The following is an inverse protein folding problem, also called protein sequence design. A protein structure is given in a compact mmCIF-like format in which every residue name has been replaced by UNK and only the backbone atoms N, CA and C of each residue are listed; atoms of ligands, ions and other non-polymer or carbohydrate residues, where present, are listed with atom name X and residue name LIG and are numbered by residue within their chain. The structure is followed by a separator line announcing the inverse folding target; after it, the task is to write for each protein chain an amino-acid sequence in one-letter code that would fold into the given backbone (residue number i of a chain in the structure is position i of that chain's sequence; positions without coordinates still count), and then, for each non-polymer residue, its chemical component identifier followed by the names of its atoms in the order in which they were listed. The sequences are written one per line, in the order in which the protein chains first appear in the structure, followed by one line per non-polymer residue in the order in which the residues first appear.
data_IF_540454439670
#
_entry.id   IF_540454439670
#
_cell.length_a   1.000
_cell.length_b   1.000
_cell.length_c   1.000
_cell.angle_alpha   90.00
_cell.angle_beta   90.00
_cell.angle_gamma   90.00
#
_symmetry.space_group_name_H-M   'P 1'
#
loop_
_entity.id
_entity.type
_entity.pdbx_description
1 polymer ?
#
# COMPACT_ATOMS: atom_id res chain seq x y z
N UNK A 1 14.30 -11.38 0.65
CA UNK A 1 13.15 -12.06 0.63
C UNK A 1 11.85 -11.28 1.40
N UNK A 2 11.23 -10.19 0.44
CA UNK A 2 9.94 -9.69 1.14
C UNK A 2 8.59 -10.51 1.90
N UNK A 3 8.59 -10.04 3.29
CA UNK A 3 7.04 -11.05 3.53
C UNK A 3 6.12 -10.26 2.99
N UNK A 4 4.97 -11.42 2.31
CA UNK A 4 3.85 -10.89 1.78
C UNK A 4 3.09 -10.97 3.30
N UNK A 5 2.20 -9.04 3.83
CA UNK A 5 1.53 -8.89 3.96
C UNK A 5 0.61 -8.52 2.72
N UNK A 6 -0.71 -9.13 3.09
CA UNK A 6 -1.81 -8.64 2.27
C UNK A 6 -2.80 -8.17 3.15
N UNK A 7 -4.09 -7.86 2.98
CA UNK A 7 -5.24 -6.91 3.48
C UNK A 7 -5.57 -7.71 4.16
N UNK A 8 -6.29 -9.07 3.64
CA UNK A 8 -6.98 -10.41 4.04
C UNK A 8 -6.30 -10.72 5.53
N UNK A 9 -5.47 -11.04 5.16
CA UNK A 9 -4.52 -11.62 6.57
C UNK A 9 -4.19 -10.62 7.47
N UNK A 10 -4.27 -9.20 7.26
CA UNK A 10 -4.62 -8.38 8.25
C UNK A 10 -5.76 -8.04 9.01
N UNK A 11 -6.87 -8.04 7.91
CA UNK A 11 -8.13 -8.34 8.59
C UNK A 11 -8.50 -9.52 9.33
N UNK A 12 -8.41 -10.52 9.13
CA UNK A 12 -8.16 -11.80 9.70
C UNK A 12 -7.58 -11.61 11.24
N UNK A 13 -6.36 -11.06 11.19
CA UNK A 13 -5.64 -11.14 12.27
C UNK A 13 -5.70 -9.91 14.06
N UNK A 14 -6.12 -8.72 13.11
CA UNK A 14 -7.01 -7.68 14.12
C UNK A 14 -8.41 -7.64 14.66
N UNK A 15 -8.58 -6.93 15.64
CA UNK A 15 -10.04 -7.21 16.13
C UNK A 15 -10.62 -6.46 14.65
N UNK A 16 -12.06 -7.03 14.51
CA UNK A 16 -12.99 -6.73 13.12
C UNK A 16 -13.17 -4.61 13.24
N UNK A 17 -13.79 -4.38 14.83
CA UNK A 17 -13.75 -3.14 15.21
C UNK A 17 -12.48 -1.88 14.83
N UNK A 18 -11.59 -2.82 15.08
CA UNK A 18 -10.23 -1.86 14.89
C UNK A 18 -10.37 -1.70 13.57
N UNK A 19 -10.31 -3.13 12.31
CA UNK A 19 -9.87 -2.95 11.16
C UNK A 19 -11.00 -2.12 10.49
N UNK A 20 -12.39 -1.40 10.43
CA UNK A 20 -13.66 -0.99 9.77
C UNK A 20 -13.24 0.33 10.35
N UNK A 21 -13.05 0.47 11.71
CA UNK A 21 -12.43 1.95 11.18
C UNK A 21 -11.28 2.33 10.91
N UNK A 22 -10.17 1.78 10.89
CA UNK A 22 -8.77 1.79 10.79
C UNK A 22 -9.20 2.13 8.72
N UNK A 23 -10.12 0.68 8.35
CA UNK A 23 -10.30 1.32 6.48
C UNK A 23 -10.55 2.81 6.22
N UNK A 24 -11.48 2.70 7.09
CA UNK A 24 -11.94 4.72 6.81
C UNK A 24 -11.16 5.74 7.43
N UNK A 25 -10.02 5.84 7.66
CA UNK A 25 -9.31 6.47 7.78
C UNK A 25 -7.98 6.36 6.99
N UNK A 26 -7.99 5.13 6.80
CA UNK A 26 -6.99 4.73 5.50
C UNK A 26 -6.54 5.78 4.63
N UNK A 27 -7.76 5.99 4.09
CA UNK A 27 -7.98 7.29 2.94
C UNK A 27 -7.60 8.49 3.33
N UNK A 28 -8.00 9.05 4.68
CA UNK A 28 -7.31 10.14 4.59
C UNK A 28 -5.94 10.31 5.21
N UNK A 29 -4.94 9.48 5.05
CA UNK A 29 -3.98 9.67 5.96
C UNK A 29 -2.81 10.54 5.64
N UNK A 30 -2.41 11.56 6.24
CA UNK A 30 -1.56 12.25 5.31
C UNK A 30 0.00 12.09 5.58
N UNK A 31 0.74 12.79 4.96
CA UNK A 31 2.46 12.51 5.34
C UNK A 31 2.61 10.76 4.99
N UNK A 32 1.83 10.23 4.51
CA UNK A 32 2.51 8.62 4.38
C UNK A 32 3.54 8.26 3.73
N UNK A 33 4.63 8.29 4.16
CA UNK A 33 5.86 7.78 3.66
C UNK A 33 6.80 6.23 3.57
N UNK A 34 7.69 5.96 3.07
CA UNK A 34 8.50 4.57 4.00
C UNK A 34 9.23 5.40 4.79
N UNK A 35 9.99 4.91 5.98
CA UNK A 35 10.46 5.59 7.08
C UNK A 35 11.13 4.27 8.15
N UNK A 36 12.52 4.37 8.03
CA UNK A 36 13.20 3.50 8.61
C UNK A 36 12.87 2.03 8.37
N UNK A 37 12.73 1.87 7.19
CA UNK A 37 12.08 0.39 6.87
C UNK A 37 11.09 -0.28 6.38
N UNK A 38 9.85 0.88 7.33
CA UNK A 38 8.68 0.59 7.58
C UNK A 38 8.15 1.44 6.74
N UNK A 39 6.34 1.77 7.43
CA UNK A 39 5.95 2.79 6.72
C UNK A 39 5.52 3.60 7.79
N UNK A 40 5.68 5.14 7.73
CA UNK A 40 5.12 5.98 8.45
C UNK A 40 4.08 6.83 7.89
N UNK A 41 3.33 7.51 9.16
CA UNK A 41 2.26 8.15 8.09
C UNK A 41 1.04 9.06 9.68
N UNK A 42 0.34 9.98 9.16
CA UNK A 42 -0.20 10.68 10.54
C UNK A 42 -1.47 10.73 9.77
N UNK A 43 -2.26 10.37 11.14
CA UNK A 43 -3.80 10.15 10.68
C UNK A 43 -4.02 11.75 11.70
N UNK A 44 -5.50 12.06 11.17
CA UNK A 44 -5.95 13.18 11.40
C UNK A 44 -5.18 14.83 11.77
N UNK A 45 -4.64 15.16 10.47
CA UNK A 45 -3.71 16.56 10.29
C UNK A 45 -4.67 17.53 10.91
N UNK A 46 -6.16 17.11 10.02
CA UNK A 46 -6.93 18.44 10.27
C UNK A 46 -7.49 18.42 11.94
N UNK A 47 -7.39 17.45 12.68
CA UNK A 47 -7.54 17.39 14.25
C UNK A 47 -6.60 17.88 14.90
N UNK A 48 -7.15 18.79 16.33
CA UNK A 48 -6.54 19.06 17.24
C UNK A 48 -4.92 18.26 17.79
N UNK A 49 -5.28 17.17 17.39
CA UNK A 49 -4.52 16.44 18.38
C UNK A 49 -3.60 15.04 16.79
N UNK A 50 -3.13 15.37 15.79
CA UNK A 50 -2.94 14.42 15.00
C UNK A 50 -2.07 13.33 15.63
N UNK A 51 -2.15 11.65 15.14
CA UNK A 51 -1.61 10.97 15.62
C UNK A 51 -0.38 10.03 14.74
N UNK A 52 0.93 10.26 14.98
CA UNK A 52 2.16 9.99 13.53
C UNK A 52 1.77 8.10 14.41
N UNK A 53 2.09 7.11 13.09
CA UNK A 53 2.15 6.18 13.24
C UNK A 53 2.87 5.37 12.03
N UNK A 54 3.81 4.09 12.92
CA UNK A 54 5.06 3.96 12.04
C UNK A 54 4.52 2.22 12.25
N UNK A 55 4.70 1.60 11.36
CA UNK A 55 4.48 0.26 11.24
C UNK A 55 5.76 -0.36 10.08
N UNK A 56 6.22 -1.84 10.66
CA UNK A 56 7.37 -2.25 10.53
C UNK A 56 7.60 -3.51 10.50
N UNK A 57 8.61 -4.54 9.76
CA UNK A 57 8.74 -6.05 10.41
C UNK A 57 10.47 -5.71 10.89
N UNK A 58 9.55 -5.76 12.43
CA UNK A 58 11.06 -5.83 13.28
C UNK A 58 11.14 -7.29 14.03
N UNK A 59 12.59 -8.00 13.59
CA UNK A 59 12.84 -9.62 13.71
C UNK A 59 12.05 -10.18 12.93
N UNK A 60 11.29 -10.58 11.89
CA UNK A 60 10.15 -10.81 10.89
C UNK A 60 9.15 -10.59 11.40
N UNK A 61 8.57 -10.12 12.78
CA UNK A 61 7.41 -10.02 13.36
C UNK A 61 6.91 -8.49 12.55
N UNK A 62 5.84 -8.54 12.14
CA UNK A 62 4.99 -6.99 12.16
C UNK A 62 4.33 -6.27 13.59
N UNK A 63 5.22 -5.05 13.80
CA UNK A 63 5.58 -4.29 14.38
C UNK A 63 5.16 -2.75 14.53
N UNK A 64 4.52 -2.52 15.68
CA UNK A 64 4.62 -0.77 15.51
C UNK A 64 4.10 0.12 16.78
N UNK A 65 4.28 0.76 15.90
CA UNK A 65 4.37 2.19 17.22
C UNK A 65 3.27 3.32 17.01
N UNK A 66 3.01 3.84 18.06
CA UNK A 66 1.89 5.06 17.34
C UNK A 66 2.01 6.29 18.81
N UNK A 67 1.99 7.19 18.52
CA UNK A 67 1.68 8.68 19.20
C UNK A 67 0.41 8.17 20.37
N UNK A 68 -0.67 7.78 20.48
CA UNK A 68 -1.39 7.08 21.25
C UNK A 68 -1.53 6.62 22.22
N UNK A 69 0.37 6.50 22.64
CA UNK A 69 0.22 5.32 23.67
C UNK A 69 1.02 3.93 23.02
N UNK A 70 0.06 3.51 21.68
CA UNK A 70 0.64 1.72 21.38
C UNK A 70 1.74 2.06 20.59
N UNK A 71 2.76 0.51 21.59
CA UNK A 71 3.87 0.08 21.41
C UNK A 71 3.37 -1.28 21.05
N UNK A 72 3.29 -1.93 20.03
CA UNK A 72 2.79 -3.44 20.02
C UNK A 72 3.70 -4.45 18.51
N UNK A 73 3.98 -5.18 19.28
CA UNK A 73 5.39 -6.27 18.32
C UNK A 73 4.03 -7.51 17.85
N UNK A 74 2.46 -7.14 17.84
CA UNK A 74 1.92 -8.15 17.21
C UNK A 74 0.80 -7.31 16.65
N UNK A 75 0.39 -7.47 15.43
CA UNK A 75 -1.04 -7.00 14.64
C UNK A 75 -2.20 -6.74 15.77
N UNK A 76 -2.09 -8.43 16.09
CA UNK A 76 -3.46 -8.21 17.31
C UNK A 76 -3.47 -6.86 18.75
N UNK A 77 -2.64 -6.75 18.60
CA UNK A 77 -2.55 -5.79 20.07
C UNK A 77 -2.81 -3.78 18.60
N UNK A 78 -2.50 -3.93 17.84
CA UNK A 78 -2.47 -2.48 17.11
C UNK A 78 -3.59 -2.06 17.24
N UNK A 79 -3.62 -0.48 17.45
CA UNK A 79 -4.51 0.61 17.42
C UNK A 79 -5.06 1.10 15.79
N UNK A 80 -6.23 1.55 16.36
CA UNK A 80 -6.36 2.18 14.52
C UNK A 80 -5.78 2.60 13.56
N UNK A 81 -4.87 3.47 14.19
CA UNK A 81 -4.23 4.33 13.56
C UNK A 81 -2.96 3.15 12.91
N UNK A 82 -2.22 2.80 13.57
CA UNK A 82 -1.20 1.38 12.61
C UNK A 82 -2.11 0.70 11.83
N UNK A 83 -3.24 0.13 12.27
CA UNK A 83 -4.00 -0.43 11.27
C UNK A 83 -3.67 0.27 9.71
N UNK A 84 -4.07 1.57 9.78
CA UNK A 84 -4.65 2.65 8.99
C UNK A 84 -3.48 2.86 8.32
N UNK A 85 -2.74 2.60 8.76
CA UNK A 85 -0.95 2.88 8.10
C UNK A 85 -0.71 1.87 7.06
N UNK A 86 -1.07 1.02 8.11
CA UNK A 86 -0.45 -0.10 6.93
C UNK A 86 -1.42 -0.90 6.23
N UNK A 87 -2.57 -0.60 6.15
CA UNK A 87 -3.78 -0.66 5.10
C UNK A 87 -3.46 0.30 4.22
N UNK A 88 -2.78 1.88 3.83
CA UNK A 88 -2.36 2.62 3.14
C UNK A 88 -1.27 2.20 2.79
N UNK A 89 -0.02 1.89 3.11
CA UNK A 89 0.97 1.38 2.69
C UNK A 89 0.79 0.47 1.61
N UNK A 90 -0.05 -0.71 2.47
CA UNK A 90 0.05 -2.05 0.81
C UNK A 90 -1.43 -1.61 -0.30
N UNK A 91 -2.47 -0.30 -0.16
CA UNK A 91 -2.39 0.08 -1.15
C UNK A 91 -1.60 0.62 -2.16
N UNK A 92 -0.52 1.56 -1.55
CA UNK A 92 0.51 2.37 -2.33
C UNK A 92 1.75 1.40 -2.62
N UNK A 93 1.48 0.12 -2.38
CA UNK A 93 2.24 -1.08 -2.88
C UNK A 93 4.00 -0.84 -2.17
N UNK A 94 4.07 -0.35 -1.04
CA UNK A 94 5.20 0.01 -0.29
C UNK A 94 6.11 -1.31 -0.16
N UNK A 95 7.49 -1.06 -0.18
CA UNK A 95 8.14 -2.03 0.37
C UNK A 95 8.53 -2.49 1.54
N UNK A 96 7.98 -3.89 1.96
CA UNK A 96 8.06 -3.92 3.12
C UNK A 96 9.64 -5.12 3.65
N UNK A 97 10.80 -4.68 3.48
CA UNK A 97 11.78 -5.37 4.04
C UNK A 97 11.48 -5.84 5.19
N UNK A 98 11.92 -7.29 5.34
CA UNK A 98 11.78 -8.29 6.43
C UNK A 98 12.67 -8.10 7.82
N UNK A 99 13.51 -6.47 8.30
CA UNK A 99 14.01 -6.14 9.11
C UNK A 99 14.05 -4.83 8.45
N UNK A 100 13.16 -4.06 9.68
CA UNK A 100 13.08 -2.93 10.21
C UNK A 100 13.83 -2.43 11.06
N UNK A 101 14.40 -0.88 11.11
CA UNK A 101 14.13 -0.42 12.56
C UNK A 101 13.24 0.05 13.57
N UNK A 102 12.99 -0.13 14.32
CA UNK A 102 12.17 0.49 15.16
C UNK A 102 12.59 1.67 15.48
N UNK A 103 11.38 2.94 15.31
CA UNK A 103 12.16 4.01 15.32
C UNK A 103 12.07 4.58 16.69
N UNK A 104 12.35 5.19 17.57
CA UNK A 104 12.63 5.53 19.41
C UNK A 104 11.70 6.43 19.46
N UNK A 105 11.81 7.51 18.31
CA UNK A 105 10.79 8.53 18.21
C UNK A 105 10.06 8.79 17.04
N UNK A 106 9.03 8.79 16.81
CA UNK A 106 8.39 9.18 15.70
C UNK A 106 8.70 10.52 14.72
N UNK A 107 9.01 11.18 15.17
CA UNK A 107 9.74 13.14 15.77
C UNK A 107 10.58 12.47 13.73
N UNK A 108 10.69 13.08 12.86
CA UNK A 108 11.71 13.67 11.92
C UNK A 108 13.16 14.04 12.41
N UNK A 109 13.50 13.79 13.36
CA UNK A 109 14.88 13.99 13.69
C UNK A 109 15.72 13.59 12.79
N UNK A 110 16.12 14.19 11.15
CA UNK A 110 16.93 13.46 10.56
C UNK A 110 18.58 13.17 11.37
N UNK A 111 18.34 11.63 11.80
CA UNK A 111 19.48 11.08 11.90
C UNK A 111 20.31 11.21 11.05
N UNK A 112 21.29 11.65 11.50
CA UNK A 112 22.81 12.23 10.59
C UNK A 112 23.09 11.09 9.84
N UNK A 113 22.93 10.43 8.85
CA UNK A 113 23.96 9.16 8.46
C UNK A 113 25.53 9.53 8.66
N UNK A 114 26.04 8.82 9.31
CA UNK A 114 27.36 8.49 9.66
C UNK A 114 27.77 8.30 7.88
N UNK A 115 28.77 9.01 7.12
CA UNK A 115 28.72 8.78 5.97
C UNK A 115 29.85 7.43 5.89
N UNK A 116 29.02 5.98 5.81
CA UNK A 116 30.18 5.27 5.06
C UNK A 116 29.81 5.33 3.34
N UNK A 117 31.08 5.71 2.87
CA UNK A 117 31.72 6.43 1.47
C UNK A 117 30.90 5.53 -0.03
N UNK A 118 31.23 5.58 -1.10
CA UNK A 118 29.98 6.21 -1.75
C UNK A 118 30.15 5.10 -2.80
N UNK A 119 28.54 4.30 -3.25
CA UNK A 119 28.32 3.94 -4.21
C UNK A 119 27.65 5.29 -5.21
N UNK A 120 28.65 5.64 -6.67
CA UNK A 120 28.13 6.56 -7.61
C UNK A 120 26.38 7.05 -7.84
N UNK A 121 27.03 8.28 -7.88
CA UNK A 121 25.77 9.08 -8.65
C UNK A 121 25.65 9.27 -10.00
N UNK A 122 24.25 8.01 -9.91
CA UNK A 122 23.41 7.69 -11.28
C UNK A 122 22.69 6.99 -11.57
N UNK A 123 21.34 7.23 -11.56
CA UNK A 123 20.63 6.42 -12.45
C UNK A 123 18.91 7.44 -12.01
N UNK A 124 18.45 8.36 -12.58
CA UNK A 124 17.23 8.85 -13.10
C UNK A 124 16.16 7.30 -13.54
N UNK A 125 15.20 6.82 -12.86
CA UNK A 125 14.87 5.72 -13.34
C UNK A 125 14.55 6.10 -14.80
N UNK A 126 15.37 4.63 -15.35
CA UNK A 126 15.26 4.79 -16.85
C UNK A 126 13.89 4.51 -17.54
N UNK A 127 13.52 4.92 -18.47
CA UNK A 127 11.97 4.81 -18.87
C UNK A 127 12.27 3.17 -19.29
N UNK A 128 11.42 2.24 -18.37
CA UNK A 128 10.66 1.33 -18.39
C UNK A 128 10.42 0.38 -19.57
N UNK A 129 10.94 -0.12 -20.50
CA UNK A 129 10.27 -1.00 -21.99
C UNK A 129 9.04 -1.29 -21.21
N UNK A 130 8.01 -1.09 -22.50
CA UNK A 130 6.84 -1.70 -22.20
C UNK A 130 6.39 -2.86 -21.89
N UNK A 131 7.20 -3.54 -22.11
CA UNK A 131 7.32 -5.63 -22.25
C UNK A 131 7.27 -5.50 -20.89
N UNK A 132 8.15 -4.61 -20.31
CA UNK A 132 8.69 -5.13 -18.56
C UNK A 132 7.80 -4.81 -17.59
N UNK A 133 7.17 -3.66 -18.37
CA UNK A 133 5.68 -2.84 -17.73
C UNK A 133 4.49 -3.85 -17.21
N UNK A 134 4.42 -4.76 -18.99
CA UNK A 134 3.06 -5.22 -19.40
C UNK A 134 3.48 -6.58 -17.69
N UNK A 135 4.54 -7.27 -18.43
CA UNK A 135 5.26 -8.20 -17.06
C UNK A 135 5.12 -8.00 -16.10
N UNK A 136 5.16 -6.55 -15.20
CA UNK A 136 5.45 -6.36 -13.94
C UNK A 136 3.41 -6.39 -13.69
N UNK A 137 3.08 -5.75 -14.49
CA UNK A 137 1.79 -6.03 -14.62
C UNK A 137 0.92 -7.11 -14.02
N UNK A 138 1.63 -7.89 -14.99
CA UNK A 138 1.02 -9.36 -15.59
C UNK A 138 1.20 -10.23 -13.85
N UNK A 139 2.21 -9.77 -13.33
CA UNK A 139 2.95 -10.50 -12.28
C UNK A 139 1.64 -9.92 -10.76
N UNK A 140 1.17 -8.60 -10.84
CA UNK A 140 0.51 -8.14 -9.67
C UNK A 140 -0.84 -8.53 -10.05
N UNK A 141 -1.24 -8.20 -11.24
CA UNK A 141 -2.70 -8.98 -11.72
C UNK A 141 -2.99 -10.49 -11.36
N UNK A 142 -1.71 -11.07 -11.55
CA UNK A 142 -2.03 -12.44 -11.01
C UNK A 142 -1.98 -12.90 -9.44
N UNK A 143 -1.74 -12.04 -8.87
CA UNK A 143 -1.76 -12.01 -7.05
C UNK A 143 -2.80 -11.51 -6.80
N UNK A 144 -3.65 -10.93 -7.22
CA UNK A 144 -5.06 -10.30 -7.37
C UNK A 144 -6.48 -11.58 -7.41
N UNK A 145 -7.26 -11.37 -5.96
CA UNK A 145 -8.70 -12.43 -6.72
C UNK A 145 -9.52 -12.71 -7.49
N UNK A 146 -9.96 -12.83 -8.12
CA UNK A 146 -10.31 -13.11 -9.67
C UNK A 146 -11.61 -12.15 -9.88
N UNK A 147 -12.51 -11.76 -8.65
CA UNK A 147 -13.48 -10.91 -8.46
C UNK A 147 -12.73 -9.30 -8.32
N UNK A 148 -11.81 -9.40 -7.63
CA UNK A 148 -11.20 -8.17 -7.73
C UNK A 148 -10.71 -7.25 -8.90
N UNK A 149 -9.52 -8.42 -9.50
CA UNK A 149 -9.33 -8.18 -11.25
C UNK A 149 -10.42 -7.62 -11.96
N UNK A 150 -11.31 -8.51 -11.67
CA UNK A 150 -12.46 -8.20 -13.33
C UNK A 150 -12.95 -6.82 -12.75
N UNK A 151 -13.39 -6.50 -11.62
CA UNK A 151 -13.64 -5.17 -10.82
C UNK A 151 -12.93 -4.30 -11.76
N UNK A 152 -11.84 -3.84 -11.24
CA UNK A 152 -10.39 -3.07 -11.82
C UNK A 152 -10.38 -3.01 -13.49
N UNK A 153 -10.68 -4.28 -13.95
CA UNK A 153 -10.75 -4.00 -15.79
C UNK A 153 -12.27 -3.35 -15.67
N UNK A 154 -13.12 -3.64 -15.16
CA UNK A 154 -14.44 -3.23 -15.76
C UNK A 154 -14.25 -1.86 -15.18
N UNK A 155 -13.73 -0.71 -14.36
CA UNK A 155 -13.90 0.61 -13.91
C UNK A 155 -12.80 0.95 -15.06
N UNK A 156 -12.01 0.37 -15.84
CA UNK A 156 -10.78 0.95 -16.29
C UNK A 156 -11.39 0.54 -17.64
N UNK A 157 -12.21 0.05 -18.06
CA UNK A 157 -12.50 -0.08 -19.58
C UNK A 157 -13.42 1.08 -19.93
N UNK A 158 -14.50 0.90 -18.80
CA UNK A 158 -15.20 1.92 -18.70
C UNK A 158 -15.09 3.59 -19.02
N UNK A 159 -14.01 3.83 -18.70
CA UNK A 159 -13.17 4.84 -19.23
C UNK A 159 -12.46 5.27 -20.59
N UNK A 160 -11.93 3.95 -20.97
CA UNK A 160 -11.17 3.65 -22.26
C UNK A 160 -11.96 2.21 -23.27
N UNK A 161 -12.77 3.19 -24.07
CA UNK A 161 -13.36 2.37 -24.97
C UNK A 161 -12.47 1.38 -26.38
N UNK A 162 -11.24 1.93 -26.39
CA UNK A 162 -10.36 0.75 -26.69
C UNK A 162 -10.42 -0.66 -26.13
N UNK A 163 -10.05 -0.55 -24.71
CA UNK A 163 -10.05 -1.47 -23.82
C UNK A 163 -11.49 -2.27 -24.06
N UNK A 164 -12.65 -1.76 -23.75
CA UNK A 164 -13.50 -2.10 -23.54
C UNK A 164 -14.30 -2.57 -24.96
N UNK A 165 -13.83 -2.43 -25.96
CA UNK A 165 -14.13 -3.05 -27.11
C UNK A 165 -13.32 -4.16 -27.55
N UNK A 166 -11.49 -4.18 -27.04
CA UNK A 166 -10.98 -5.64 -27.40
C UNK A 166 -11.08 -6.43 -26.31
N UNK A 167 -11.93 -6.26 -25.12
CA UNK A 167 -12.29 -6.68 -23.76
C UNK A 167 -13.87 -8.15 -24.62
N UNK A 168 -14.63 -6.88 -25.15
CA UNK A 168 -15.72 -8.09 -25.56
C UNK A 168 -15.32 -8.72 -26.85
N UNK A 169 -14.19 -7.95 -28.07
CA UNK A 169 -14.11 -9.18 -28.80
C UNK A 169 -13.38 -10.66 -28.42
N UNK A 170 -12.71 -10.54 -27.32
CA UNK A 170 -11.96 -11.27 -26.31
C UNK A 170 -12.88 -12.54 -25.63
N UNK A 171 -13.96 -12.05 -25.22
CA UNK A 171 -15.42 -12.47 -25.04
C UNK A 171 -16.01 -13.13 -26.28
N UNK A 172 -15.65 -13.14 -27.27
CA UNK A 172 -16.46 -13.52 -27.97
C UNK A 172 -17.99 -13.06 -28.56
N UNK A 173 -17.71 -11.62 -27.83
CA UNK A 173 -19.26 -11.12 -27.83
C UNK A 173 -19.30 -9.72 -28.54
N UNK A 174 -20.75 -9.80 -29.80
CA UNK A 174 -20.52 -8.42 -30.69
C UNK A 174 -20.27 -6.79 -29.96
N UNK A 175 -19.13 -6.30 -30.18
CA UNK A 175 -18.78 -5.21 -29.75
C UNK A 175 -20.35 -4.03 -30.29
N UNK A 176 -21.52 -4.63 -31.19
CA UNK A 176 -22.78 -3.82 -31.83
C UNK A 176 -23.39 -3.35 -30.56
N UNK A 177 -22.90 -2.87 -29.65
CA UNK A 177 -24.09 -2.76 -28.10
C UNK A 177 -24.02 -1.50 -27.88
N UNK A 178 -22.98 -0.20 -28.50
CA UNK A 178 -22.05 0.69 -28.11
C UNK A 178 -22.63 2.04 -29.03
N UNK A 179 -23.40 1.41 -30.08
CA UNK A 179 -24.25 2.23 -31.31
C UNK A 179 -25.73 2.48 -31.08
N UNK A 180 -26.40 3.30 -29.33
CA UNK A 180 -27.27 3.77 -29.80
C UNK A 180 -27.74 4.35 -28.02
N UNK A 181 -27.86 5.91 -27.59
CA UNK A 181 -28.52 6.57 -28.74
C UNK A 181 -27.64 8.26 -28.56
N UNK A 182 -28.35 9.55 -29.39
CA UNK A 182 -27.36 10.70 -29.11
C UNK A 182 -28.27 11.17 -27.94
#
# INVERSE_FOLDING_TARGET
MAVLIDLDTLHHTVAPVIFDAAYTVAEDLDDLRPYSGGALGTVGQDTPAPQRAWAGFVDGTLTGRCECGTIATAPENFCVHLVAVVIAALNEAFPWPPAADLPDTLDDTPDTPTPTSPTAPGAAPQPESPEAAVRRLAGVAATLPPVTLARLIAEHAATDPRLESALLAAAGLPTSRLAKNP
#
